data_IF_356757144259
#
_entry.id   IF_356757144259
#
_cell.length_a   1.000
_cell.length_b   1.000
_cell.length_c   1.000
_cell.angle_alpha   90.00
_cell.angle_beta   90.00
_cell.angle_gamma   90.00
#
_symmetry.space_group_name_H-M   'P 1'
#
loop_
_entity.id
_entity.type
_entity.pdbx_description
1 polymer ?
#
# COMPACT_ATOMS: atom_id res chain seq x y z
N UNK A 1 -2.48 13.14 9.79
CA UNK A 1 -2.54 13.20 8.59
C UNK A 1 -1.61 12.38 7.28
N UNK A 2 -2.37 11.45 6.86
CA UNK A 2 -1.51 11.08 5.99
C UNK A 2 -0.95 11.65 5.10
N UNK A 3 0.89 11.33 4.98
CA UNK A 3 1.47 12.18 4.14
C UNK A 3 1.07 12.02 3.01
N UNK A 4 1.17 12.62 1.52
CA UNK A 4 1.46 11.83 0.54
C UNK A 4 2.96 11.81 -0.07
N UNK A 5 4.01 11.65 0.49
CA UNK A 5 4.95 11.27 0.38
C UNK A 5 5.56 9.68 0.20
N UNK A 6 6.35 9.00 -0.38
CA UNK A 6 7.06 8.15 -0.33
C UNK A 6 7.45 7.66 0.78
N UNK A 7 7.13 6.76 1.35
CA UNK A 7 7.76 5.94 2.69
C UNK A 7 6.94 6.51 3.90
N UNK A 8 5.77 7.33 3.57
CA UNK A 8 4.53 7.55 4.54
C UNK A 8 3.60 6.27 4.58
N UNK A 9 3.51 6.03 6.15
CA UNK A 9 3.05 5.60 7.04
C UNK A 9 1.70 5.25 6.26
N UNK A 10 1.37 4.01 5.97
CA UNK A 10 -0.20 3.57 5.23
C UNK A 10 -0.91 3.30 6.22
N UNK A 11 -1.22 4.63 7.64
CA UNK A 11 -1.94 4.29 8.48
C UNK A 11 -3.37 4.09 7.92
N UNK A 12 -4.41 3.71 9.12
CA UNK A 12 -5.96 3.75 8.97
C UNK A 12 -6.25 4.74 10.03
N UNK A 13 -6.13 5.78 8.98
CA UNK A 13 -6.80 7.15 9.65
C UNK A 13 -8.44 6.71 10.76
N UNK A 14 -9.20 7.90 11.26
CA UNK A 14 -10.61 7.32 11.59
C UNK A 14 -11.23 7.61 10.58
N UNK A 15 -12.25 6.60 10.48
CA UNK A 15 -13.13 6.56 9.26
C UNK A 15 -14.00 7.47 8.82
N UNK A 16 -13.50 8.54 7.62
CA UNK A 16 -13.53 9.91 7.46
C UNK A 16 -14.16 9.91 6.39
N UNK A 17 -13.97 8.61 5.47
CA UNK A 17 -14.44 8.41 4.48
C UNK A 17 -13.75 9.49 2.72
N UNK A 18 -12.70 10.09 3.63
CA UNK A 18 -11.86 10.73 3.02
C UNK A 18 -10.97 9.34 1.83
N UNK A 19 -10.44 9.90 0.52
CA UNK A 19 -10.19 9.19 -0.48
C UNK A 19 -8.71 8.71 -0.34
N UNK A 20 -7.93 8.91 1.00
CA UNK A 20 -6.87 8.45 1.71
C UNK A 20 -6.40 7.15 2.41
N UNK A 21 -7.92 6.73 2.47
CA UNK A 21 -8.49 5.63 3.02
C UNK A 21 -8.60 4.41 1.86
N UNK A 22 -9.04 5.02 0.94
CA UNK A 22 -9.29 3.95 -0.49
C UNK A 22 -8.52 3.15 -1.07
N UNK A 23 -8.21 2.23 -0.92
CA UNK A 23 -7.39 1.25 -1.86
C UNK A 23 -8.41 0.23 -2.94
N UNK A 24 -8.00 0.92 -4.54
CA UNK A 24 -7.78 0.13 -5.62
C UNK A 24 -7.31 -1.24 -5.18
N UNK A 25 -8.10 -2.70 -5.45
CA UNK A 25 -7.12 -3.49 -5.42
C UNK A 25 -7.33 -4.09 -6.97
N UNK A 26 -6.06 -3.88 -7.82
CA UNK A 26 -5.29 -4.43 -8.86
C UNK A 26 -4.79 -5.87 -9.19
N UNK A 27 -5.80 -6.67 -10.03
CA UNK A 27 -5.35 -8.27 -10.24
C UNK A 27 -3.85 -8.02 -10.88
N UNK A 28 -3.13 -8.45 -10.40
CA UNK A 28 -1.56 -8.95 -11.58
C UNK A 28 -1.52 -10.32 -12.01
N UNK A 29 -2.52 -11.31 -11.02
CA UNK A 29 -2.98 -12.97 -11.97
C UNK A 29 -3.62 -13.29 -10.82
N UNK A 30 -4.13 -14.66 -11.13
CA UNK A 30 -5.30 -15.10 -10.14
C UNK A 30 -4.95 -15.09 -8.62
N UNK A 31 -3.75 -15.02 -8.00
CA UNK A 31 -3.85 -14.65 -6.55
C UNK A 31 -3.14 -13.81 -5.77
N UNK A 32 -2.37 -12.79 -7.24
CA UNK A 32 -1.80 -11.89 -6.65
C UNK A 32 -2.21 -10.40 -7.28
N UNK A 33 -2.32 -9.37 -6.20
CA UNK A 33 -3.01 -8.22 -6.27
C UNK A 33 -2.12 -6.77 -6.21
N UNK A 34 -1.91 -5.99 -6.55
CA UNK A 34 -1.50 -4.62 -6.20
C UNK A 34 -2.62 -3.43 -5.31
N UNK A 35 -2.27 -2.77 -4.32
CA UNK A 35 -3.22 -2.38 -3.79
C UNK A 35 -3.17 -0.32 -4.10
N UNK A 36 -3.81 0.06 -4.83
CA UNK A 36 -3.33 1.91 -5.01
C UNK A 36 -4.24 2.28 -4.35
N UNK A 37 -3.35 3.45 -3.54
CA UNK A 37 -4.21 4.68 -2.74
C UNK A 37 -4.88 5.75 -3.38
N UNK A 38 -5.83 5.48 -3.43
CA UNK A 38 -7.06 6.45 -4.38
C UNK A 38 -6.68 7.67 -4.00
N UNK A 39 -6.04 8.21 -2.94
CA UNK A 39 -5.51 9.69 -2.80
C UNK A 39 -4.09 9.99 -3.88
N UNK A 40 -3.17 9.42 -3.74
CA UNK A 40 -1.69 9.15 -4.24
C UNK A 40 -1.58 8.78 -5.77
N UNK A 41 -2.24 7.73 -6.07
CA UNK A 41 -2.05 6.61 -7.38
C UNK A 41 -0.83 5.99 -6.48
N UNK A 42 -0.37 5.61 -5.43
CA UNK A 42 0.75 5.08 -5.04
C UNK A 42 0.03 3.48 -4.52
N UNK A 43 1.25 2.68 -4.36
CA UNK A 43 0.76 1.40 -4.24
C UNK A 43 1.62 1.18 -2.84
N UNK A 44 0.51 0.21 -2.29
CA UNK A 44 0.71 -0.70 -0.59
C UNK A 44 2.41 -1.40 -0.64
N UNK A 45 2.91 -0.99 0.16
CA UNK A 45 4.42 -1.42 0.22
C UNK A 45 4.83 -1.72 1.58
N UNK A 46 5.66 -2.81 1.78
CA UNK A 46 6.46 -3.19 2.65
C UNK A 46 7.47 -2.75 2.90
N UNK A 47 7.98 -1.62 3.87
CA UNK A 47 9.11 -0.73 3.53
C UNK A 47 10.56 -1.05 3.88
N UNK A 48 11.32 -0.55 2.59
CA UNK A 48 12.36 -1.44 2.69
C UNK A 48 12.65 -2.92 2.45
N UNK A 49 11.71 -3.57 2.14
CA UNK A 49 11.34 -4.83 1.94
C UNK A 49 11.85 -6.07 2.99
N UNK A 50 11.53 -5.22 4.43
CA UNK A 50 11.87 -5.58 5.37
C UNK A 50 11.10 -7.39 5.35
N UNK A 51 11.63 -8.10 6.18
CA UNK A 51 10.61 -10.09 6.08
C UNK A 51 10.39 -9.77 7.63
N UNK A 52 10.57 -8.89 8.44
CA UNK A 52 10.19 -9.43 10.02
C UNK A 52 8.90 -8.81 10.38
N UNK A 53 8.70 -10.08 11.61
CA UNK A 53 7.29 -9.83 11.44
C UNK A 53 7.03 -8.51 12.12
N UNK A 54 6.16 -7.92 12.13
CA UNK A 54 5.29 -6.76 12.33
C UNK A 54 6.07 -5.16 11.08
N UNK A 55 6.67 -5.86 9.77
CA UNK A 55 7.46 -4.72 8.99
C UNK A 55 6.24 -3.45 8.63
N UNK A 56 7.19 -2.36 8.65
CA UNK A 56 6.00 -1.23 8.82
C UNK A 56 5.80 -1.63 7.28
N UNK A 57 4.07 -0.89 6.84
CA UNK A 57 3.39 -1.05 5.57
C UNK A 57 3.43 0.61 5.58
N UNK A 58 3.91 1.50 4.19
CA UNK A 58 3.48 2.54 3.64
C UNK A 58 3.06 2.91 2.26
N UNK A 59 2.98 3.99 1.89
CA UNK A 59 2.81 4.09 0.25
C UNK A 59 4.10 4.47 -0.19
N UNK A 60 4.49 4.31 -1.35
CA UNK A 60 5.18 4.32 -2.86
C UNK A 60 4.86 4.27 -3.95
N UNK A 61 5.97 4.70 -4.78
CA UNK A 61 5.24 4.60 -6.04
C UNK A 61 5.85 3.44 -6.40
N UNK A 62 5.16 2.70 -7.43
CA UNK A 62 5.20 1.51 -8.18
C UNK A 62 6.61 1.15 -8.80
N UNK A 63 7.04 0.17 -8.37
CA UNK A 63 8.39 -0.02 -8.73
C UNK A 63 8.78 -1.59 -9.18
N UNK A 64 7.49 -2.22 -9.26
CA UNK A 64 7.49 -3.74 -9.59
C UNK A 64 8.23 -4.60 -8.77
N UNK A 65 8.60 -4.07 -7.41
CA UNK A 65 9.21 -4.92 -6.58
C UNK A 65 8.04 -5.89 -6.20
N UNK A 66 8.34 -7.12 -5.96
CA UNK A 66 7.74 -8.13 -4.75
C UNK A 66 6.85 -7.48 -3.41
N UNK A 67 7.58 -6.48 -2.77
CA UNK A 67 7.07 -5.93 -1.85
C UNK A 67 5.95 -4.81 -1.51
N UNK A 68 5.48 -4.88 -3.30
CA UNK A 68 4.26 -4.37 -3.44
C UNK A 68 3.21 -5.00 -4.14
N UNK A 69 3.44 -6.76 -3.42
CA UNK A 69 2.68 -7.83 -4.40
C UNK A 69 1.93 -8.06 -2.73
N UNK A 70 0.55 -8.43 -3.21
CA UNK A 70 -0.01 -8.91 -1.41
C UNK A 70 -1.07 -10.09 -2.57
N UNK A 71 -0.97 -11.45 -1.94
CA UNK A 71 -2.05 -12.05 -1.97
C UNK A 71 -2.82 -12.19 -0.56
N UNK A 72 -4.06 -12.77 -0.68
CA UNK A 72 -5.06 -12.92 0.22
C UNK A 72 -5.50 -14.22 0.50
N UNK A 73 -5.71 -14.78 1.85
CA UNK A 73 -5.98 -15.78 2.30
C UNK A 73 -7.09 -16.17 3.13
#
# INVERSE_FOLDING_TARGET
>A
VAGTGDGTLAVPQAPGGGDSQIWHLDAVDDTTYTLTNKATGKLLDVYARATDPGARVVQWQSNGGANQLWEFQ
#
